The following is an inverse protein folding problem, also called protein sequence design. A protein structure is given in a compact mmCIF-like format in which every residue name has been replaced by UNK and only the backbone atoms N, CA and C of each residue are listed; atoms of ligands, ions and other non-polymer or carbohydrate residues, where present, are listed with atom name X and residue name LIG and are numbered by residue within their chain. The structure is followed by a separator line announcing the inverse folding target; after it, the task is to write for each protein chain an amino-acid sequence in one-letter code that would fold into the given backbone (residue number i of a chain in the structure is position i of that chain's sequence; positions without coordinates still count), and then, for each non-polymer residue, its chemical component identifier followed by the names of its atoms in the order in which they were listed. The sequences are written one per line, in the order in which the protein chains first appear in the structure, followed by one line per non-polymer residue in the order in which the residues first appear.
data_IF_917935965950
#
_entry.id   IF_917935965950
#
_cell.length_a   1.000
_cell.length_b   1.000
_cell.length_c   1.000
_cell.angle_alpha   90.00
_cell.angle_beta   90.00
_cell.angle_gamma   90.00
#
_symmetry.space_group_name_H-M   'P 1'
#
loop_
_entity.id
_entity.type
_entity.pdbx_description
1 polymer ?
#
# COMPACT_ATOMS: atom_id res chain seq x y z
N UNK A 1 31.11 -21.82 -24.80
CA UNK A 1 31.07 -22.03 -23.49
C UNK A 1 29.53 -22.89 -22.70
N UNK A 2 29.06 -23.60 -22.30
CA UNK A 2 28.06 -24.02 -21.22
C UNK A 2 28.11 -23.48 -20.20
N UNK A 3 26.47 -23.59 -19.85
CA UNK A 3 26.03 -22.44 -18.27
C UNK A 3 26.65 -23.48 -17.13
N UNK A 4 27.16 -24.61 -17.50
CA UNK A 4 27.81 -25.31 -16.34
C UNK A 4 28.84 -25.23 -15.99
N UNK A 5 30.05 -24.32 -16.91
CA UNK A 5 31.15 -23.99 -16.76
C UNK A 5 31.00 -22.83 -15.95
N UNK A 6 30.18 -21.73 -16.09
CA UNK A 6 29.82 -20.53 -14.96
C UNK A 6 29.44 -20.87 -13.86
N UNK A 7 28.93 -21.96 -13.33
CA UNK A 7 28.48 -22.29 -12.31
C UNK A 7 29.36 -22.55 -10.97
N UNK A 8 30.74 -23.43 -11.92
CA UNK A 8 31.93 -23.72 -11.19
C UNK A 8 32.83 -22.92 -10.90
N UNK A 9 32.44 -21.51 -11.53
CA UNK A 9 33.79 -20.27 -10.95
C UNK A 9 33.62 -19.26 -9.81
N UNK A 10 31.83 -19.74 -9.46
CA UNK A 10 31.10 -18.87 -8.34
C UNK A 10 31.78 -19.66 -6.70
N UNK A 11 32.23 -20.73 -6.45
CA UNK A 11 32.31 -21.28 -5.46
C UNK A 11 34.04 -21.22 -5.00
N UNK A 12 34.82 -20.55 -5.63
CA UNK A 12 35.72 -19.91 -5.32
C UNK A 12 35.75 -18.80 -4.26
N UNK A 13 34.66 -18.00 -4.49
CA UNK A 13 34.48 -16.83 -3.11
C UNK A 13 34.83 -17.45 -1.84
N UNK A 14 36.30 -17.13 -1.58
CA UNK A 14 36.90 -16.89 -0.40
C UNK A 14 36.33 -16.40 0.92
N UNK A 15 35.91 -16.90 1.91
CA UNK A 15 35.17 -16.39 3.21
C UNK A 15 36.53 -15.47 3.42
N UNK A 16 36.86 -13.94 3.13
CA UNK A 16 37.21 -13.15 3.20
C UNK A 16 36.83 -13.13 5.09
N UNK A 17 37.88 -14.03 5.66
CA UNK A 17 37.75 -13.95 7.80
C UNK A 17 37.39 -11.91 7.89
N UNK A 18 37.02 -11.38 7.36
CA UNK A 18 36.49 -9.81 8.03
C UNK A 18 36.87 -9.82 9.85
N UNK A 19 38.53 -9.82 9.97
CA UNK A 19 39.24 -9.60 11.02
C UNK A 19 38.62 -8.02 10.74
N UNK A 20 37.42 -7.42 11.49
CA UNK A 20 37.84 -6.27 12.35
C UNK A 20 38.54 -6.31 13.00
N UNK A 21 39.84 -5.94 12.86
CA UNK A 21 41.09 -5.36 13.44
C UNK A 21 40.03 -4.23 14.26
N UNK A 22 40.10 -4.61 15.64
CA UNK A 22 39.71 -3.70 17.02
C UNK A 22 41.02 -2.95 16.83
N UNK A 23 41.02 -2.41 15.97
CA UNK A 23 42.08 -0.89 16.04
C UNK A 23 41.31 -0.31 16.98
N UNK A 24 42.14 -0.01 18.16
CA UNK A 24 41.55 0.46 19.29
C UNK A 24 42.24 2.07 18.53
N UNK A 25 40.70 2.55 18.26
CA UNK A 25 40.80 3.96 17.90
C UNK A 25 40.67 4.86 19.28
N UNK A 26 42.34 5.03 18.83
CA UNK A 26 43.12 6.18 20.33
C UNK A 26 42.25 7.08 19.99
N UNK A 27 41.33 7.21 21.53
CA UNK A 27 40.61 8.79 21.37
C UNK A 27 41.28 9.55 21.19
N UNK A 28 41.16 10.32 20.41
CA UNK A 28 41.85 12.12 19.98
C UNK A 28 41.77 12.55 21.61
N UNK A 29 42.28 12.62 22.40
CA UNK A 29 42.38 14.10 23.56
C UNK A 29 43.04 15.13 23.02
N UNK A 30 41.86 15.99 22.88
CA UNK A 30 41.67 17.43 22.14
C UNK A 30 41.33 18.12 23.25
N UNK A 31 42.44 18.28 24.14
CA UNK A 31 42.65 18.93 25.97
C UNK A 31 42.75 20.70 25.38
N UNK A 32 43.22 21.30 24.47
CA UNK A 32 43.48 22.46 24.35
C UNK A 32 42.28 22.72 22.74
N UNK A 33 42.03 24.25 22.90
CA UNK A 33 41.14 24.89 22.10
C UNK A 33 42.01 24.30 20.25
N UNK A 34 43.53 24.48 20.20
CA UNK A 34 44.32 24.11 19.19
C UNK A 34 44.12 22.83 18.12
N UNK A 35 44.25 22.08 19.63
CA UNK A 35 44.23 20.71 18.76
C UNK A 35 43.18 20.48 18.43
N UNK A 36 41.56 20.94 19.28
CA UNK A 36 40.64 20.70 18.81
C UNK A 36 40.35 21.18 17.45
N UNK A 37 40.42 22.91 17.21
CA UNK A 37 40.48 23.26 15.93
C UNK A 37 40.91 22.95 14.43
N UNK A 38 42.51 22.46 15.39
CA UNK A 38 43.56 21.63 14.17
C UNK A 38 42.67 20.03 13.81
N UNK A 39 41.84 19.14 14.46
CA UNK A 39 41.91 18.21 14.27
C UNK A 39 40.31 18.51 13.31
N UNK A 40 39.17 19.34 13.64
CA UNK A 40 38.50 19.71 12.96
C UNK A 40 38.82 20.44 11.52
N UNK A 41 39.52 21.04 11.30
CA UNK A 41 40.12 21.14 9.92
C UNK A 41 40.93 20.11 9.16
N UNK A 42 41.45 19.08 9.57
CA UNK A 42 42.25 18.15 9.00
C UNK A 42 41.18 17.01 8.76
N UNK A 43 40.15 17.09 9.26
CA UNK A 43 38.46 16.16 9.12
C UNK A 43 37.66 16.93 8.13
N UNK A 44 38.30 17.99 7.77
CA UNK A 44 37.18 18.85 7.21
C UNK A 44 35.74 19.48 7.15
N UNK A 45 35.80 19.04 9.22
CA UNK A 45 34.28 19.81 9.58
C UNK A 45 34.06 21.01 9.21
N UNK A 46 35.24 21.79 9.02
CA UNK A 46 34.55 23.23 8.46
C UNK A 46 33.95 23.31 6.88
N UNK A 47 33.95 22.16 6.63
CA UNK A 47 32.91 22.31 5.04
C UNK A 47 31.49 21.67 5.52
N UNK A 48 31.44 21.10 6.73
CA UNK A 48 29.85 20.66 6.88
C UNK A 48 28.99 21.73 8.04
N UNK A 49 28.00 21.26 7.65
CA UNK A 49 27.16 22.29 8.41
C UNK A 49 26.92 21.81 10.20
N UNK A 50 26.80 22.92 11.22
CA UNK A 50 26.94 22.02 12.16
C UNK A 50 25.58 20.71 12.75
N UNK A 51 24.72 21.11 12.27
CA UNK A 51 23.35 20.10 12.44
C UNK A 51 23.60 18.80 11.57
N UNK A 52 24.39 18.86 10.58
CA UNK A 52 25.13 17.38 10.35
C UNK A 52 26.02 17.07 10.64
N UNK A 53 26.76 17.32 11.18
CA UNK A 53 27.86 17.08 12.35
C UNK A 53 27.45 16.59 13.69
N UNK A 54 26.33 16.84 14.23
CA UNK A 54 25.33 16.29 15.15
C UNK A 54 24.69 15.03 15.00
N UNK A 55 24.30 15.02 13.70
CA UNK A 55 23.47 13.89 12.92
C UNK A 55 24.67 12.92 12.74
N UNK A 56 26.26 12.98 12.51
CA UNK A 56 27.29 12.21 12.12
C UNK A 56 27.88 11.17 12.85
N UNK A 57 28.60 10.81 12.20
CA UNK A 57 29.26 9.64 13.22
C UNK A 57 29.71 9.73 14.45
N UNK A 58 30.35 9.22 15.13
CA UNK A 58 30.48 8.86 16.50
C UNK A 58 31.53 10.25 16.68
N UNK A 59 32.57 10.30 16.10
CA UNK A 59 33.75 11.16 16.50
C UNK A 59 33.69 12.59 16.27
N UNK A 60 32.81 12.56 14.81
CA UNK A 60 32.02 13.91 14.69
C UNK A 60 31.05 14.40 15.21
N UNK A 61 30.12 13.56 16.06
CA UNK A 61 29.56 14.17 16.95
C UNK A 61 29.61 14.73 18.46
N UNK A 62 31.35 13.71 18.74
CA UNK A 62 31.67 13.88 19.99
C UNK A 62 32.57 15.69 20.00
N UNK A 63 32.88 15.33 18.63
CA UNK A 63 33.66 16.41 18.64
C UNK A 63 33.45 17.59 18.53
N UNK A 64 32.39 17.55 18.05
CA UNK A 64 31.01 18.97 17.77
C UNK A 64 30.56 19.34 19.33
N UNK A 65 30.23 18.22 19.85
CA UNK A 65 29.66 18.39 21.69
C UNK A 65 30.63 18.83 22.49
N UNK A 66 31.80 18.66 22.82
CA UNK A 66 32.99 19.20 23.30
C UNK A 66 33.50 20.58 22.89
N UNK A 67 33.51 20.70 21.55
CA UNK A 67 33.24 22.33 21.10
C UNK A 67 32.34 22.93 21.79
N UNK A 68 31.08 22.63 21.38
CA UNK A 68 29.84 22.96 22.57
C UNK A 68 30.24 23.43 24.00
N UNK A 69 30.34 22.39 24.45
CA UNK A 69 30.40 22.11 26.12
C UNK A 69 32.14 23.35 26.50
N UNK A 70 33.01 23.60 25.80
CA UNK A 70 34.01 24.44 26.03
C UNK A 70 33.74 25.76 25.59
N UNK A 71 32.86 25.85 24.66
CA UNK A 71 32.70 27.10 24.53
C UNK A 71 33.15 27.37 23.57
N UNK A 72 34.41 26.40 22.65
CA UNK A 72 34.84 26.67 21.66
C UNK A 72 34.81 27.03 20.03
N UNK A 73 33.82 26.64 20.29
CA UNK A 73 32.40 26.19 18.99
C UNK A 73 32.42 27.84 18.10
N UNK A 74 32.30 28.71 18.96
CA UNK A 74 32.21 30.15 18.85
C UNK A 74 33.51 30.24 17.50
N UNK A 75 34.58 29.85 17.87
CA UNK A 75 35.90 30.51 17.48
C UNK A 75 36.13 29.72 16.16
N UNK A 76 35.07 28.48 16.19
CA UNK A 76 35.46 27.73 14.78
C UNK A 76 34.77 28.28 13.52
N UNK A 77 35.15 28.32 12.25
CA UNK A 77 34.99 29.19 11.58
C UNK A 77 34.16 27.97 10.54
N UNK A 78 32.70 27.75 10.64
CA UNK A 78 32.35 26.69 9.51
C UNK A 78 32.12 27.35 8.38
N UNK A 79 32.85 27.07 7.43
CA UNK A 79 32.65 27.42 6.12
C UNK A 79 31.43 26.99 5.51
N UNK A 80 29.91 27.49 6.22
CA UNK A 80 28.88 27.14 5.33
C UNK A 80 28.80 27.54 4.09
N UNK A 81 29.20 26.54 3.26
CA UNK A 81 29.32 26.75 1.84
C UNK A 81 27.75 27.61 2.08
N UNK A 82 27.76 28.64 1.31
CA UNK A 82 27.09 29.53 0.99
C UNK A 82 25.85 29.11 0.52
N UNK A 83 24.55 28.61 0.69
CA UNK A 83 23.92 27.79 -0.18
C UNK A 83 23.40 28.40 -1.35
N UNK A 84 24.16 27.33 -2.34
CA UNK A 84 23.70 28.24 -3.56
C UNK A 84 22.61 29.02 -3.92
N UNK A 85 22.70 30.59 -4.07
CA UNK A 85 21.79 31.34 -3.77
C UNK A 85 20.57 30.43 -4.46
N UNK A 86 19.41 30.34 -3.45
CA UNK A 86 18.04 29.77 -4.04
C UNK A 86 18.26 30.04 -5.45
N UNK A 87 18.16 28.83 -6.31
CA UNK A 87 18.19 28.95 -7.88
C UNK A 87 16.66 30.06 -8.73
N UNK A 88 15.50 30.19 -7.83
CA UNK A 88 14.74 31.14 -8.12
C UNK A 88 14.45 31.95 -7.22
N UNK A 89 14.34 33.27 -7.47
CA UNK A 89 14.27 34.58 -6.83
C UNK A 89 12.70 34.79 -6.75
N UNK A 90 12.65 34.82 -7.88
CA UNK A 90 10.91 35.39 -8.26
C UNK A 90 10.01 34.04 -8.16
N UNK A 91 8.55 34.24 -7.85
CA UNK A 91 7.71 33.26 -8.52
C UNK A 91 8.13 33.15 -9.97
N UNK A 92 7.82 34.13 -10.88
CA UNK A 92 8.43 33.76 -12.39
C UNK A 92 9.00 32.80 -12.63
N UNK A 93 10.45 32.61 -11.91
CA UNK A 93 11.29 32.08 -12.37
C UNK A 93 11.55 30.60 -11.71
N UNK A 94 10.92 30.11 -10.57
CA UNK A 94 10.28 29.36 -10.36
C UNK A 94 9.16 28.70 -11.17
N UNK A 95 8.05 29.28 -10.90
CA UNK A 95 7.43 28.82 -12.28
C UNK A 95 7.32 28.38 -13.79
N UNK A 96 8.21 29.13 -14.06
CA UNK A 96 8.55 28.51 -15.87
C UNK A 96 9.84 27.75 -15.67
N UNK A 97 10.48 27.67 -14.39
CA UNK A 97 11.08 26.14 -14.13
C UNK A 97 10.55 25.30 -14.14
N UNK A 98 9.31 25.19 -13.27
CA UNK A 98 8.52 23.92 -12.86
C UNK A 98 7.94 23.85 -14.29
N UNK A 99 7.27 24.79 -15.00
CA UNK A 99 6.73 24.44 -16.38
C UNK A 99 7.63 24.25 -17.35
N UNK A 100 8.81 24.09 -17.50
CA UNK A 100 9.73 23.67 -18.37
C UNK A 100 10.32 22.30 -18.33
N UNK A 101 10.26 21.92 -17.05
CA UNK A 101 10.18 20.39 -16.39
C UNK A 101 9.07 19.61 -16.39
N UNK A 102 7.42 20.44 -16.87
CA UNK A 102 6.91 19.31 -16.68
C UNK A 102 5.83 18.99 -15.70
N UNK A 103 6.25 19.77 -14.23
CA UNK A 103 6.05 19.50 -12.96
C UNK A 103 4.47 19.90 -12.47
N UNK A 104 3.41 20.62 -13.77
CA UNK A 104 2.08 20.93 -13.85
C UNK A 104 1.85 19.75 -14.46
N UNK A 105 2.11 18.83 -14.50
CA UNK A 105 1.86 17.55 -15.27
C UNK A 105 1.60 16.07 -13.63
N UNK A 106 1.98 16.69 -12.49
CA UNK A 106 2.25 15.80 -11.46
C UNK A 106 1.85 16.40 -10.50
N UNK A 107 1.25 15.13 -9.53
CA UNK A 107 0.55 15.76 -8.08
C UNK A 107 2.13 16.49 -7.00
N UNK A 108 1.40 17.16 -6.60
CA UNK A 108 1.90 17.67 -5.49
C UNK A 108 2.91 16.99 -4.46
N UNK A 109 2.12 16.21 -3.74
CA UNK A 109 2.47 14.64 -3.41
C UNK A 109 3.71 13.81 -3.86
N UNK A 110 3.51 13.85 -5.04
CA UNK A 110 4.51 13.17 -5.42
C UNK A 110 6.22 13.92 -5.68
N UNK A 111 6.57 15.15 -5.31
CA UNK A 111 7.40 16.29 -5.07
C UNK A 111 8.07 15.72 -3.90
N UNK A 112 7.20 16.15 -3.18
CA UNK A 112 7.66 15.65 -1.38
C UNK A 112 8.56 13.90 -1.45
N UNK A 113 8.01 13.36 -1.81
CA UNK A 113 8.64 11.70 -1.58
C UNK A 113 9.35 11.61 -3.38
N UNK A 114 9.81 12.40 -3.79
CA UNK A 114 10.96 12.86 -5.34
C UNK A 114 12.43 12.19 -4.96
N UNK A 115 12.80 11.16 -5.49
CA UNK A 115 14.30 10.77 -5.44
C UNK A 115 15.37 12.00 -5.35
N UNK A 116 14.59 12.94 -6.93
CA UNK A 116 15.55 13.91 -7.18
C UNK A 116 15.40 15.23 -6.15
N UNK A 117 16.24 15.73 -5.81
CA UNK A 117 17.09 16.81 -4.75
C UNK A 117 16.69 18.19 -5.20
N UNK A 118 16.63 18.53 -6.24
CA UNK A 118 16.02 19.26 -7.36
C UNK A 118 14.62 19.75 -7.11
N UNK A 119 13.64 18.60 -7.65
CA UNK A 119 12.57 18.48 -7.43
C UNK A 119 11.56 19.14 -5.82
N UNK A 120 12.17 18.39 -4.91
CA UNK A 120 11.88 18.61 -3.38
C UNK A 120 12.31 19.65 -3.04
N UNK A 121 13.33 20.43 -3.56
CA UNK A 121 13.65 21.85 -3.21
C UNK A 121 12.93 22.57 -3.91
N UNK A 122 12.52 22.57 -5.11
CA UNK A 122 11.64 23.61 -5.63
C UNK A 122 10.12 23.57 -5.33
N UNK A 123 9.94 22.01 -4.77
CA UNK A 123 8.59 22.19 -4.19
C UNK A 123 8.19 22.63 -2.77
N UNK A 124 8.94 22.36 -2.11
CA UNK A 124 9.74 22.92 -0.67
C UNK A 124 9.46 24.25 -0.21
N UNK A 125 10.43 25.15 -1.71
CA UNK A 125 10.22 26.37 -1.73
C UNK A 125 8.84 27.00 -2.30
N UNK A 126 8.16 26.37 -2.94
CA UNK A 126 7.04 26.98 -3.79
C UNK A 126 6.18 26.97 -2.71
N UNK A 127 5.68 25.92 -1.61
CA UNK A 127 4.93 25.44 -0.55
C UNK A 127 5.22 26.41 0.53
N UNK A 128 6.60 26.61 0.95
CA UNK A 128 6.85 27.66 1.95
C UNK A 128 6.31 29.30 1.38
N UNK A 129 6.88 29.74 0.15
CA UNK A 129 6.17 30.95 -0.39
C UNK A 129 4.92 31.25 -0.88
N UNK A 130 3.81 29.67 -0.45
CA UNK A 130 2.35 30.11 -1.29
C UNK A 130 2.37 29.95 -2.67
N UNK A 131 3.98 29.95 -3.42
CA UNK A 131 3.40 29.85 -4.59
C UNK A 131 3.08 28.85 -5.25
N UNK A 132 3.33 27.46 -4.62
CA UNK A 132 2.52 26.66 -5.15
C UNK A 132 0.98 26.66 -4.93
N UNK A 133 0.41 27.39 -4.26
CA UNK A 133 -1.72 27.80 -4.44
C UNK A 133 -1.48 28.29 -5.55
N UNK A 134 -1.14 29.07 -6.80
CA UNK A 134 -1.21 29.44 -7.59
C UNK A 134 -0.77 29.12 -9.26
N UNK A 135 0.28 27.89 -8.70
CA UNK A 135 0.63 27.06 -9.76
C UNK A 135 -0.11 25.74 -10.00
N UNK A 136 -0.40 26.08 -11.24
CA UNK A 136 -1.45 24.72 -12.07
C UNK A 136 -1.33 23.26 -12.11
N UNK A 137 -0.78 22.58 -11.05
CA UNK A 137 -0.68 21.32 -10.98
C UNK A 137 -2.09 20.84 -11.68
N UNK A 138 -1.80 20.40 -12.67
CA UNK A 138 -3.08 19.47 -13.39
C UNK A 138 -2.87 18.21 -12.31
N UNK A 139 -3.88 17.94 -11.47
CA UNK A 139 -3.93 17.06 -10.90
C UNK A 139 -5.01 16.64 -11.72
N UNK A 140 -4.74 15.77 -12.58
CA UNK A 140 -5.12 14.55 -13.41
C UNK A 140 -5.99 13.71 -12.81
N UNK A 141 -6.61 13.89 -12.29
CA UNK A 141 -7.94 13.54 -11.13
C UNK A 141 -8.24 12.79 -12.30
N UNK A 142 -8.08 11.45 -12.37
CA UNK A 142 -9.48 10.95 -13.31
C UNK A 142 -10.86 10.96 -12.33
N UNK A 143 -11.96 11.28 -12.77
CA UNK A 143 -13.53 11.51 -13.10
C UNK A 143 -13.54 13.50 -12.20
N UNK A 144 -13.03 14.21 -12.43
CA UNK A 144 -12.87 15.55 -11.66
C UNK A 144 -14.13 15.62 -11.83
N UNK A 145 -15.06 15.42 -13.06
CA UNK A 145 -16.67 15.65 -12.94
C UNK A 145 -17.35 14.41 -12.01
N UNK A 146 -18.80 14.99 -12.03
CA UNK A 146 -19.72 13.71 -11.36
C UNK A 146 -20.00 12.84 -12.60
N UNK A 147 -20.20 13.54 -14.05
CA UNK A 147 -20.53 12.75 -15.02
C UNK A 147 -19.69 11.96 -15.82
N UNK A 148 -18.29 12.00 -15.60
CA UNK A 148 -17.62 12.00 -15.93
C UNK A 148 -17.44 10.36 -15.26
N UNK A 149 -17.40 10.68 -13.65
CA UNK A 149 -17.02 9.61 -12.65
C UNK A 149 -18.47 8.61 -12.15
N UNK A 150 -19.74 9.25 -12.94
CA UNK A 150 -21.13 8.43 -12.80
C UNK A 150 -20.71 7.41 -14.45
N UNK A 151 -20.20 8.10 -15.60
CA UNK A 151 -20.76 6.84 -16.67
C UNK A 151 -19.21 6.14 -16.57
N UNK A 152 -18.06 6.45 -15.67
CA UNK A 152 -16.89 5.46 -15.68
C UNK A 152 -17.72 4.30 -15.03
N UNK A 153 -18.54 4.51 -13.68
CA UNK A 153 -18.74 3.73 -12.95
C UNK A 153 -19.98 2.46 -13.47
N UNK A 154 -21.06 3.32 -14.33
CA UNK A 154 -21.85 2.63 -15.30
C UNK A 154 -20.89 1.97 -15.93
N UNK A 155 -20.12 2.45 -16.76
CA UNK A 155 -19.52 1.24 -18.02
C UNK A 155 -18.89 0.61 -17.25
N UNK A 156 -18.62 0.21 -16.23
CA UNK A 156 -18.19 -0.46 -15.52
C UNK A 156 -19.07 -1.68 -14.62
N UNK A 157 -19.93 -1.56 -14.88
CA UNK A 157 -21.03 -2.36 -13.67
C UNK A 157 -20.97 -1.95 -12.25
N UNK A 158 -20.79 -0.77 -11.89
CA UNK A 158 -20.57 -0.78 -10.08
C UNK A 158 -21.91 -0.19 -9.81
N UNK A 159 -22.55 0.06 -11.15
CA UNK A 159 -24.48 0.36 -10.11
C UNK A 159 -24.76 -1.36 -9.92
N UNK A 160 -24.52 -2.09 -10.15
CA UNK A 160 -24.92 -3.39 -10.12
C UNK A 160 -24.23 -3.83 -8.97
N UNK A 161 -23.17 -3.67 -8.44
CA UNK A 161 -22.20 -4.08 -7.42
C UNK A 161 -22.83 -3.37 -5.56
N UNK A 162 -22.96 -4.00 -4.73
CA UNK A 162 -23.18 -2.96 -3.67
C UNK A 162 -21.79 -2.18 -3.33
N UNK A 163 -21.80 -0.77 -2.60
CA UNK A 163 -20.82 -0.08 -2.29
C UNK A 163 -19.44 -0.89 -1.77
N UNK A 164 -19.99 -1.80 -0.49
CA UNK A 164 -19.07 -2.93 0.30
C UNK A 164 -18.49 -3.78 -0.52
N UNK A 165 -18.87 -3.97 -1.76
CA UNK A 165 -18.00 -5.15 -2.63
C UNK A 165 -16.89 -4.44 -3.67
N UNK A 166 -17.57 -2.99 -3.96
CA UNK A 166 -16.23 -2.16 -4.38
C UNK A 166 -15.16 -1.73 -3.79
N UNK A 167 -15.77 -1.29 -2.74
CA UNK A 167 -14.94 -0.40 -1.57
C UNK A 167 -13.63 -1.85 -1.31
N UNK A 168 -14.07 -3.55 -1.00
CA UNK A 168 -13.49 -4.79 -0.37
C UNK A 168 -13.07 -5.62 -1.45
N UNK A 169 -13.12 -4.67 -3.28
CA UNK A 169 -12.66 -5.75 -3.81
C UNK A 169 -11.02 -5.71 -4.51
N UNK A 170 -10.49 -6.74 -4.80
CA UNK A 170 -9.47 -6.57 -4.84
C UNK A 170 -8.48 -5.37 -6.31
N UNK A 171 -9.65 -5.03 -6.99
CA UNK A 171 -9.03 -4.34 -7.98
C UNK A 171 -9.06 -2.79 -7.37
N UNK A 172 -7.63 -1.88 -7.89
CA UNK A 172 -7.61 -0.54 -7.12
C UNK A 172 -8.18 0.18 -7.59
N UNK A 173 -8.82 0.33 -9.38
CA UNK A 173 -9.22 1.14 -9.84
C UNK A 173 -10.86 1.38 -9.59
N UNK A 174 -11.81 0.53 -9.03
CA UNK A 174 -12.85 0.27 -8.73
C UNK A 174 -13.19 0.80 -7.01
N UNK A 175 -11.94 0.69 -5.99
CA UNK A 175 -11.47 1.40 -5.04
C UNK A 175 -11.46 2.71 -4.70
N UNK A 176 -10.29 3.26 -6.04
CA UNK A 176 -9.99 4.94 -6.09
C UNK A 176 -11.22 4.86 -7.14
N UNK A 177 -12.02 4.91 -7.50
CA UNK A 177 -13.57 5.39 -7.74
C UNK A 177 -14.33 5.48 -7.00
N UNK A 178 -14.50 4.84 -5.61
CA UNK A 178 -15.49 4.37 -4.64
C UNK A 178 -14.88 5.49 -3.85
N UNK A 179 -13.69 5.90 -3.10
CA UNK A 179 -13.17 6.39 -2.60
C UNK A 179 -13.04 7.91 -3.11
N UNK A 180 -12.89 7.97 -4.28
CA UNK A 180 -13.62 9.65 -5.18
C UNK A 180 -14.55 10.00 -4.89
N UNK A 181 -15.58 9.24 -5.11
CA UNK A 181 -16.97 9.86 -5.32
C UNK A 181 -17.14 10.07 -3.55
N UNK A 182 -16.88 9.13 -2.56
CA UNK A 182 -17.20 9.24 -1.40
C UNK A 182 -16.39 10.96 -0.66
N UNK A 183 -15.43 10.62 -1.37
CA UNK A 183 -14.74 12.42 -0.64
C UNK A 183 -15.61 13.57 -1.64
N UNK A 184 -16.03 13.06 -3.12
CA UNK A 184 -16.93 14.73 -3.37
C UNK A 184 -17.92 14.40 -2.97
N UNK A 185 -18.39 13.56 -2.31
CA UNK A 185 -20.19 13.38 -2.02
C UNK A 185 -20.89 12.53 -2.76
N UNK A 186 -20.39 11.98 -3.87
CA UNK A 186 -20.95 11.55 -5.05
C UNK A 186 -21.85 10.32 -4.90
N UNK A 187 -21.21 9.37 -3.93
CA UNK A 187 -22.13 8.19 -3.69
C UNK A 187 -23.59 8.69 -3.07
N UNK A 188 -23.91 9.27 -2.79
CA UNK A 188 -25.24 9.24 -2.68
C UNK A 188 -26.35 9.78 -3.39
N UNK A 189 -25.62 10.58 -4.63
CA UNK A 189 -26.14 10.48 -6.01
C UNK A 189 -26.15 9.46 -7.42
N UNK A 190 -25.03 8.86 -6.82
CA UNK A 190 -25.11 7.65 -8.21
C UNK A 190 -25.85 6.42 -7.28
N UNK A 191 -26.58 5.84 -7.91
CA UNK A 191 -27.67 4.85 -8.18
C UNK A 191 -27.19 3.55 -7.98
N UNK A 192 -26.71 3.03 -7.12
CA UNK A 192 -26.23 2.08 -6.44
C UNK A 192 -27.75 0.99 -6.82
N UNK A 193 -27.71 0.38 -8.12
CA UNK A 193 -28.55 -0.80 -7.57
C UNK A 193 -28.95 -1.81 -6.52
N UNK A 194 -29.07 -1.45 -5.67
CA UNK A 194 -29.29 -2.01 -4.44
C UNK A 194 -30.77 -2.03 -4.75
N UNK A 195 -31.10 -3.01 -5.65
CA UNK A 195 -32.48 -3.92 -5.72
C UNK A 195 -32.87 -4.67 -3.56
N UNK A 196 -33.02 -3.61 -3.63
CA UNK A 196 -33.52 -3.89 -1.91
C UNK A 196 -35.04 -4.99 -2.41
N UNK A 197 -34.90 -6.11 -2.73
CA UNK A 197 -35.51 -7.24 -2.53
C UNK A 197 -36.96 -6.92 -2.04
N UNK A 198 -37.97 -7.06 -2.55
CA UNK A 198 -39.15 -7.02 -1.33
C UNK A 198 -38.96 -7.56 -0.03
N UNK A 199 -39.96 -6.51 1.08
CA UNK A 199 -39.81 -7.15 2.24
C UNK A 199 -40.18 -8.64 2.27
N UNK A 200 -39.25 -9.53 2.57
CA UNK A 200 -40.23 -10.81 3.02
C UNK A 200 -39.70 -11.92 1.63
N UNK A 201 -39.06 -11.61 0.36
CA UNK A 201 -38.36 -11.99 -0.48
C UNK A 201 -37.06 -13.28 0.35
N UNK A 202 -36.52 -13.06 1.55
CA UNK A 202 -35.77 -13.45 1.60
C UNK A 202 -36.04 -14.66 2.64
N UNK A 203 -37.77 -14.64 3.16
CA UNK A 203 -38.29 -15.59 3.29
C UNK A 203 -38.84 -17.08 2.96
N UNK A 204 -38.85 -16.54 1.47
CA UNK A 204 -39.58 -17.34 0.65
C UNK A 204 -38.12 -18.56 0.15
N UNK A 205 -38.67 -19.87 0.86
CA UNK A 205 -37.70 -20.91 0.56
C UNK A 205 -36.88 -21.46 -0.67
N UNK A 206 -38.09 -21.01 -1.75
CA UNK A 206 -37.33 -21.10 -3.17
C UNK A 206 -36.51 -20.20 -3.92
N UNK A 207 -36.77 -18.76 -3.20
CA UNK A 207 -35.43 -17.77 -3.61
C UNK A 207 -34.47 -18.31 -2.76
N UNK A 208 -34.51 -18.91 -1.59
CA UNK A 208 -32.99 -18.45 -1.33
C UNK A 208 -32.07 -19.94 -1.92
N UNK A 209 -32.86 -21.36 -2.18
CA UNK A 209 -32.61 -22.28 -2.72
C UNK A 209 -31.72 -21.78 -4.09
N UNK A 210 -32.80 -21.07 -4.85
CA UNK A 210 -32.43 -20.25 -6.21
C UNK A 210 -30.52 -19.91 -5.99
N UNK A 211 -30.52 -18.67 -5.01
CA UNK A 211 -29.88 -17.88 -4.80
C UNK A 211 -28.57 -18.90 -3.94
N UNK A 212 -28.32 -19.51 -3.24
CA UNK A 212 -27.57 -20.58 -2.91
C UNK A 212 -26.85 -21.53 -3.88
N UNK A 213 -27.94 -21.95 -4.81
CA UNK A 213 -27.30 -22.40 -6.15
C UNK A 213 -26.59 -21.55 -6.85
N UNK A 214 -26.63 -20.24 -7.03
CA UNK A 214 -26.45 -19.43 -8.27
C UNK A 214 -25.12 -19.20 -7.30
N UNK A 215 -24.46 -19.13 -5.68
CA UNK A 215 -23.47 -18.49 -4.59
C UNK A 215 -22.86 -20.02 -4.90
N UNK A 216 -23.09 -21.35 -5.05
CA UNK A 216 -22.59 -22.56 -5.11
C UNK A 216 -21.56 -22.38 -7.05
N UNK A 217 -22.52 -22.49 -7.64
CA UNK A 217 -22.17 -22.25 -9.05
C UNK A 217 -20.77 -21.18 -9.59
N UNK A 218 -20.97 -19.86 -9.14
CA UNK A 218 -20.29 -18.92 -8.90
C UNK A 218 -19.19 -18.89 -8.05
N UNK A 219 -18.91 -19.46 -7.22
CA UNK A 219 -17.38 -20.19 -6.69
C UNK A 219 -16.80 -21.72 -6.60
N UNK A 220 -18.00 -22.11 -7.42
CA UNK A 220 -17.63 -23.59 -7.62
C UNK A 220 -17.38 -24.53 -6.65
N UNK A 221 -18.12 -24.30 -5.31
CA UNK A 221 -18.26 -24.99 -4.47
C UNK A 221 -18.85 -26.48 -4.74
N UNK A 222 -18.24 -27.52 -3.93
CA UNK A 222 -18.98 -29.34 -4.44
C UNK A 222 -20.75 -28.97 -3.13
N UNK A 223 -20.42 -28.14 -2.32
CA UNK A 223 -21.77 -28.15 -1.17
C UNK A 223 -21.33 -26.32 -0.52
N UNK A 224 -22.78 -25.97 -0.26
CA UNK A 224 -22.73 -24.80 0.48
C UNK A 224 -21.98 -24.54 1.88
N UNK A 225 -21.40 -23.53 1.63
CA UNK A 225 -20.17 -23.41 3.16
C UNK A 225 -21.43 -23.11 4.54
N UNK A 226 -20.20 -23.24 5.37
CA UNK A 226 -20.97 -22.78 6.65
C UNK A 226 -21.11 -20.87 6.78
N UNK A 227 -22.04 -20.20 7.40
CA UNK A 227 -22.11 -18.97 7.73
C UNK A 227 -21.26 -18.08 7.68
N UNK A 228 -20.41 -18.55 8.10
CA UNK A 228 -19.00 -17.64 8.47
C UNK A 228 -18.48 -17.58 7.37
N UNK A 229 -18.44 -18.90 6.60
CA UNK A 229 -17.21 -18.14 5.17
C UNK A 229 -18.66 -17.87 4.45
N UNK A 230 -19.87 -17.65 4.20
CA UNK A 230 -20.99 -16.77 3.40
C UNK A 230 -20.55 -15.56 3.54
N UNK A 231 -20.08 -15.10 5.30
CA UNK A 231 -20.61 -13.57 5.38
C UNK A 231 -18.86 -13.19 4.93
N UNK A 232 -18.15 -14.08 4.58
CA UNK A 232 -16.79 -12.75 4.60
C UNK A 232 -16.48 -12.64 2.92
N UNK A 233 -17.19 -13.14 2.19
CA UNK A 233 -17.27 -13.51 0.88
C UNK A 233 -18.72 -12.38 0.33
N UNK A 234 -19.70 -11.83 1.09
CA UNK A 234 -20.19 -11.25 1.09
C UNK A 234 -21.63 -11.61 0.60
N UNK A 235 -21.68 -13.42 0.82
CA UNK A 235 -23.35 -13.14 1.10
C UNK A 235 -23.76 -13.50 2.15
N UNK A 236 -23.75 -12.29 3.13
CA UNK A 236 -24.12 -12.61 4.56
C UNK A 236 -25.61 -11.71 4.82
N UNK A 237 -26.40 -11.81 3.94
CA UNK A 237 -27.61 -11.67 3.72
C UNK A 237 -28.32 -12.98 3.63
N UNK A 238 -27.75 -13.99 2.43
CA UNK A 238 -27.98 -15.12 2.21
C UNK A 238 -28.04 -15.95 3.80
N UNK A 239 -26.79 -15.74 4.41
CA UNK A 239 -26.37 -17.13 5.51
C UNK A 239 -27.38 -16.35 6.92
N UNK A 240 -27.51 -15.39 7.13
CA UNK A 240 -28.73 -14.80 8.07
C UNK A 240 -30.16 -14.90 7.85
N UNK A 241 -29.96 -15.10 6.30
CA UNK A 241 -31.87 -15.62 6.16
C UNK A 241 -32.39 -17.63 6.61
N UNK A 242 -31.11 -17.93 6.43
CA UNK A 242 -30.59 -19.34 6.28
C UNK A 242 -31.08 -19.51 7.96
N UNK A 243 -30.50 -19.19 8.52
CA UNK A 243 -30.37 -19.41 9.70
C UNK A 243 -31.40 -19.06 10.60
N UNK A 244 -31.95 -17.66 10.51
CA UNK A 244 -33.57 -16.74 10.99
C UNK A 244 -34.57 -17.97 10.50
N UNK A 245 -34.57 -18.42 9.08
CA UNK A 245 -36.03 -18.37 8.81
C UNK A 245 -36.54 -20.34 7.75
N UNK A 246 -34.90 -20.86 7.90
CA UNK A 246 -35.00 -22.02 7.35
C UNK A 246 -34.13 -23.05 8.51
N UNK A 247 -34.24 -23.07 9.33
CA UNK A 247 -33.67 -23.88 10.26
C UNK A 247 -31.87 -24.04 11.00
N UNK A 248 -31.14 -22.75 10.42
CA UNK A 248 -29.98 -22.96 10.26
C UNK A 248 -29.50 -23.91 8.89
N UNK A 249 -27.91 -23.87 8.86
CA UNK A 249 -27.51 -24.44 7.87
C UNK A 249 -27.52 -25.95 7.60
N UNK A 250 -27.61 -26.74 8.43
CA UNK A 250 -28.17 -28.22 8.39
C UNK A 250 -29.42 -28.62 7.63
N UNK A 251 -30.23 -27.72 7.90
CA UNK A 251 -31.77 -28.19 8.05
C UNK A 251 -31.72 -27.55 6.98
N UNK A 252 -31.32 -26.36 5.93
CA UNK A 252 -31.36 -25.64 4.67
C UNK A 252 -30.07 -26.43 3.42
N UNK A 253 -29.32 -27.57 4.37
CA UNK A 253 -28.59 -28.03 3.18
C UNK A 253 -28.89 -29.51 2.55
N UNK A 254 -30.11 -29.92 3.93
CA UNK A 254 -30.75 -31.00 3.70
C UNK A 254 -31.87 -31.10 2.55
N UNK A 255 -33.09 -29.28 3.02
CA UNK A 255 -33.71 -29.42 1.73
C UNK A 255 -33.09 -28.68 0.32
N UNK A 256 -31.65 -28.44 0.60
CA UNK A 256 -31.06 -27.84 -1.28
C UNK A 256 -30.55 -29.29 -1.76
N UNK A 257 -30.24 -30.59 -0.87
CA UNK A 257 -30.09 -31.47 -1.49
C UNK A 257 -31.52 -32.03 -2.22
N UNK A 258 -32.64 -31.81 -1.53
CA UNK A 258 -33.70 -32.72 -1.99
C UNK A 258 -34.63 -31.57 -3.57
N UNK A 259 -34.27 -29.98 -3.39
CA UNK A 259 -34.26 -29.59 -4.38
C UNK A 259 -33.56 -29.57 -5.54
N UNK A 260 -32.33 -29.77 -5.55
CA UNK A 260 -31.15 -30.48 -6.55
C UNK A 260 -31.88 -31.82 -7.18
N UNK A 261 -32.68 -32.68 -6.77
CA UNK A 261 -32.88 -33.85 -7.00
C UNK A 261 -31.68 -35.09 -6.53
N UNK A 262 -30.71 -34.70 -5.88
CA UNK A 262 -29.90 -35.64 -5.50
C UNK A 262 -30.50 -36.43 -4.24
N UNK A 263 -30.49 -37.67 -5.09
CA UNK A 263 -30.96 -38.72 -3.82
C UNK A 263 -30.09 -38.96 -2.41
N UNK A 264 -31.01 -38.86 -1.31
CA UNK A 264 -29.75 -39.03 -0.39
C UNK A 264 -28.93 -40.30 -0.47
N UNK A 265 -27.65 -40.21 -0.35
CA UNK A 265 -27.01 -41.61 0.04
C UNK A 265 -27.19 -41.69 1.61
N UNK A 266 -27.81 -43.17 0.87
CA UNK A 266 -28.06 -44.19 1.94
C UNK A 266 -26.87 -44.17 2.81
N UNK A 267 -27.02 -44.64 3.69
CA UNK A 267 -26.25 -45.72 5.02
C UNK A 267 -25.45 -46.16 3.45
N UNK A 268 -25.73 -46.96 2.33
CA UNK A 268 -25.93 -48.30 1.77
C UNK A 268 -24.78 -47.54 0.63
N UNK A 269 -25.01 -46.39 0.41
CA UNK A 269 -23.92 -45.76 -0.55
C UNK A 269 -23.11 -45.13 -0.16
N UNK A 270 -22.99 -44.96 0.96
CA UNK A 270 -21.41 -44.95 1.77
C UNK A 270 -21.04 -45.73 2.01
N UNK A 271 -21.30 -47.17 2.49
CA UNK A 271 -20.75 -48.54 2.35
C UNK A 271 -20.46 -49.09 1.13
N UNK A 272 -21.41 -48.49 0.01
CA UNK A 272 -20.91 -48.93 -1.05
C UNK A 272 -19.59 -48.22 -1.97
N UNK A 273 -19.12 -47.11 -1.47
CA UNK A 273 -18.12 -46.67 -1.91
C UNK A 273 -16.71 -46.72 -0.97
N UNK A 274 -17.22 -47.00 0.29
CA UNK A 274 -16.36 -47.65 1.33
C UNK A 274 -15.85 -49.15 0.77
N UNK A 275 -17.11 -49.31 0.28
CA UNK A 275 -16.23 -51.24 -0.54
C UNK A 275 -15.58 -51.26 -1.45
N UNK A 276 -15.76 -50.10 -2.85
CA UNK A 276 -14.98 -49.79 -3.80
C UNK A 276 -13.53 -49.51 -3.63
N UNK A 277 -13.47 -48.54 -2.48
CA UNK A 277 -11.85 -47.80 -2.04
C UNK A 277 -11.08 -49.32 -1.59
N UNK A 278 -11.88 -50.48 -0.99
CA UNK A 278 -11.61 -51.81 0.36
C UNK A 278 -11.24 -52.78 -0.87
N UNK A 279 -12.08 -53.01 -1.99
CA UNK A 279 -12.05 -54.26 -3.06
C UNK A 279 -11.09 -53.62 -4.12
N UNK A 280 -11.00 -51.97 -4.73
CA UNK A 280 -10.19 -52.02 -5.67
C UNK A 280 -8.23 -51.98 -5.02
N UNK A 281 -8.26 -51.71 -4.07
CA UNK A 281 -6.49 -52.10 -3.32
C UNK A 281 -6.03 -53.13 -3.48
N UNK A 282 -5.69 -53.49 -4.86
CA UNK A 282 -4.70 -54.36 -5.35
C UNK A 282 -4.74 -54.92 -6.84
N UNK A 283 -4.37 -54.39 -7.69
CA UNK A 283 -3.46 -54.50 -8.98
C UNK A 283 -2.70 -53.87 -9.69
#
# INVERSE_FOLDING_TARGET
MTKTQLESLLDNYVEGEDTETDREEVKPTWETEEEWKKYGIENEFNKKNPHGLQKGQKYERSWYQKGVKRGWIRNFSFNKKKDQKSRWKTEEEWRQYGLGKGYHKRSPSSFRDSIDEIERKWYCRGSNQKWCKNFDFNRNLEWDTFEEWEYYGIDNGYNQDNAMSILNGDDEKSRKWYKRGEYKKWISEFTFNSKRLPNGTWKELNYILEKALEAIDENGWDELPGGTKLCQIGYGALATSIHRYHGGFLAFREKLREYIGQPRETESDQLESLLDDYVGGSE
#
